data_IF_252060775240
#
_entry.id   IF_252060775240
#
_cell.length_a   1.000
_cell.length_b   1.000
_cell.length_c   1.000
_cell.angle_alpha   90.00
_cell.angle_beta   90.00
_cell.angle_gamma   90.00
#
_symmetry.space_group_name_H-M   'P 1'
#
loop_
_entity.id
_entity.type
_entity.pdbx_description
1 polymer ?
#
# COMPACT_ATOMS: atom_id res chain seq x y z
N UNK A 1 11.10 37.58 -16.89
CA UNK A 1 11.22 37.33 -15.58
C UNK A 1 10.03 37.24 -14.61
N UNK A 2 9.35 38.17 -14.63
CA UNK A 2 8.44 38.45 -14.04
C UNK A 2 7.08 37.19 -13.94
N UNK A 3 6.49 37.05 -15.24
CA UNK A 3 5.55 35.87 -15.81
C UNK A 3 5.80 34.53 -14.48
N UNK A 4 7.03 34.03 -14.60
CA UNK A 4 7.09 32.83 -14.16
C UNK A 4 7.11 33.26 -12.69
N UNK A 5 7.39 34.26 -11.82
CA UNK A 5 7.62 34.42 -10.80
C UNK A 5 6.21 34.61 -10.27
N UNK A 6 5.26 35.23 -11.05
CA UNK A 6 4.22 35.35 -10.62
C UNK A 6 3.37 34.06 -11.00
N UNK A 7 3.61 32.97 -12.08
CA UNK A 7 3.12 31.65 -11.96
C UNK A 7 3.39 31.36 -10.60
N UNK A 8 4.81 31.06 -10.03
CA UNK A 8 5.23 30.41 -8.69
C UNK A 8 4.06 30.64 -7.74
N UNK A 9 3.91 31.99 -7.88
CA UNK A 9 2.67 32.66 -6.24
C UNK A 9 1.40 32.09 -6.79
N UNK A 10 1.08 32.07 -7.87
CA UNK A 10 -0.21 31.29 -8.00
C UNK A 10 -0.92 30.78 -6.97
N UNK A 11 -1.86 30.83 -7.00
CA UNK A 11 -3.01 30.03 -6.09
C UNK A 11 -2.77 28.06 -6.83
N UNK A 12 -2.84 27.87 -8.47
CA UNK A 12 -2.94 26.88 -8.97
C UNK A 12 -1.60 26.22 -8.38
N UNK A 13 -0.35 27.42 -8.77
CA UNK A 13 0.65 26.52 -8.66
C UNK A 13 0.90 26.47 -7.10
N UNK A 14 -0.14 26.65 -6.12
CA UNK A 14 0.20 26.58 -5.00
C UNK A 14 -0.73 24.90 -4.16
N UNK A 15 -1.79 25.02 -5.24
CA UNK A 15 -2.31 23.58 -4.87
C UNK A 15 -2.33 22.66 -5.61
N UNK A 16 -1.08 22.74 -6.59
CA UNK A 16 -0.14 21.74 -7.36
C UNK A 16 0.36 21.17 -6.25
N UNK A 17 1.08 22.30 -6.02
CA UNK A 17 2.36 21.73 -4.98
C UNK A 17 2.10 20.88 -3.44
N UNK A 18 1.34 21.60 -3.28
CA UNK A 18 0.17 20.49 -1.92
C UNK A 18 0.10 19.08 -2.28
N UNK A 19 -0.97 19.23 -3.88
CA UNK A 19 -1.37 18.16 -4.25
C UNK A 19 -0.21 16.76 -4.23
N UNK A 20 0.98 17.24 -4.94
CA UNK A 20 2.47 16.27 -5.01
C UNK A 20 2.79 16.19 -4.17
N UNK A 21 2.50 16.86 -2.98
CA UNK A 21 2.96 16.56 -1.69
C UNK A 21 2.46 15.54 -1.01
N UNK A 22 1.25 15.31 -1.13
CA UNK A 22 0.38 14.31 -0.26
C UNK A 22 0.58 13.01 -1.26
N UNK A 23 1.13 13.07 -2.62
CA UNK A 23 1.09 12.08 -3.25
C UNK A 23 2.41 11.34 -2.95
N UNK A 24 3.71 12.26 -2.99
CA UNK A 24 4.88 11.53 -1.80
C UNK A 24 4.83 11.10 -0.74
N UNK A 25 3.99 11.71 0.09
CA UNK A 25 3.74 11.25 1.51
C UNK A 25 2.90 9.87 1.74
N UNK A 26 1.71 10.14 0.48
CA UNK A 26 1.40 8.69 -0.05
C UNK A 26 2.30 7.47 -0.28
N UNK A 27 3.20 7.80 -1.12
CA UNK A 27 3.74 6.68 -1.39
C UNK A 27 4.68 6.01 -0.40
N UNK A 28 5.31 6.92 0.04
CA UNK A 28 6.26 6.90 1.53
C UNK A 28 5.73 5.95 1.71
N UNK A 29 4.09 6.41 2.89
CA UNK A 29 3.56 5.34 3.58
C UNK A 29 3.14 4.06 3.48
N UNK A 30 2.61 4.20 2.10
CA UNK A 30 2.32 2.54 1.44
C UNK A 30 3.97 1.76 0.99
N UNK A 31 5.12 2.44 0.36
CA UNK A 31 5.90 1.59 0.72
C UNK A 31 6.19 1.13 1.91
N UNK A 32 6.56 1.79 3.13
CA UNK A 32 6.32 1.33 4.51
C UNK A 32 5.11 0.43 5.20
N UNK A 33 4.78 0.65 4.63
CA UNK A 33 3.15 -0.39 4.98
C UNK A 33 3.40 -1.78 4.20
N UNK A 34 3.60 -1.35 2.94
CA UNK A 34 4.04 -2.66 2.24
C UNK A 34 5.08 -3.81 2.70
N UNK A 35 6.26 -3.09 3.42
CA UNK A 35 6.74 -3.43 3.70
C UNK A 35 6.67 -4.32 4.65
N UNK A 36 6.19 -3.82 6.18
CA UNK A 36 5.98 -4.38 7.34
C UNK A 36 4.82 -5.38 6.87
N UNK A 37 3.59 -5.40 6.29
CA UNK A 37 2.82 -6.59 5.52
C UNK A 37 3.68 -7.72 4.93
N UNK A 38 4.68 -7.43 4.13
CA UNK A 38 5.87 -8.26 3.96
C UNK A 38 6.50 -8.87 4.92
N UNK A 39 7.25 -8.33 5.75
CA UNK A 39 7.70 -9.16 7.36
C UNK A 39 6.70 -9.64 7.97
N UNK A 40 5.71 -9.10 8.54
CA UNK A 40 4.51 -9.94 8.80
C UNK A 40 4.14 -11.44 8.11
N UNK A 41 3.69 -11.66 6.87
CA UNK A 41 3.28 -12.12 6.19
C UNK A 41 4.91 -13.68 5.68
N UNK A 42 6.36 -12.91 5.11
CA UNK A 42 7.46 -14.02 5.15
C UNK A 42 7.87 -14.36 6.03
N UNK A 43 8.09 -13.64 7.10
CA UNK A 43 8.91 -13.78 8.76
C UNK A 43 8.31 -14.14 9.59
N UNK A 44 6.55 -14.17 9.28
CA UNK A 44 5.98 -14.98 10.30
C UNK A 44 4.85 -15.84 10.04
N UNK A 45 3.77 -15.11 9.11
CA UNK A 45 2.74 -16.23 8.62
C UNK A 45 3.31 -17.46 7.68
N UNK A 46 3.89 -17.26 6.95
CA UNK A 46 4.54 -18.43 6.13
C UNK A 46 5.31 -20.00 6.77
N UNK A 47 6.64 -19.03 7.87
CA UNK A 47 7.03 -20.17 8.86
C UNK A 47 6.44 -20.81 9.92
N UNK A 48 4.87 -19.93 10.22
CA UNK A 48 4.06 -20.76 11.11
C UNK A 48 3.40 -21.97 10.45
N UNK A 49 2.72 -21.13 9.33
CA UNK A 49 1.97 -22.22 8.21
C UNK A 49 2.95 -23.72 7.82
N UNK A 50 4.33 -23.51 7.65
CA UNK A 50 5.14 -24.80 7.20
C UNK A 50 5.16 -25.45 8.62
N UNK A 51 5.39 -24.56 10.03
CA UNK A 51 5.60 -25.48 10.94
C UNK A 51 3.96 -26.12 11.63
N UNK A 52 3.18 -25.74 11.39
CA UNK A 52 1.75 -26.48 11.47
C UNK A 52 1.58 -27.68 10.78
N UNK A 53 2.07 -27.62 9.81
CA UNK A 53 2.27 -28.91 9.09
C UNK A 53 3.18 -29.98 9.05
N UNK A 54 4.08 -29.59 9.60
CA UNK A 54 4.88 -31.02 10.65
C UNK A 54 4.18 -32.04 11.51
N UNK A 55 5.23 -32.92 11.54
CA UNK A 55 4.90 -34.31 12.58
C UNK A 55 4.21 -34.10 13.40
N UNK A 56 4.91 -33.32 14.57
CA UNK A 56 4.05 -32.88 15.51
C UNK A 56 4.45 -31.40 15.99
N UNK A 57 3.25 -30.80 15.29
CA UNK A 57 3.24 -29.62 15.52
C UNK A 57 2.89 -28.73 16.48
N UNK A 58 3.91 -27.52 16.53
CA UNK A 58 3.85 -26.67 17.52
C UNK A 58 3.03 -25.73 18.25
N UNK A 59 1.71 -25.75 16.79
CA UNK A 59 0.94 -24.68 16.70
C UNK A 59 0.04 -25.29 15.84
N UNK A 60 -2.06 -24.76 15.61
CA UNK A 60 -2.49 -25.51 15.02
C UNK A 60 -2.77 -25.06 13.44
N UNK A 61 -2.97 -25.28 12.36
CA UNK A 61 -3.59 -24.24 11.17
C UNK A 61 -4.80 -23.31 11.77
N UNK A 62 -5.78 -23.81 12.48
CA UNK A 62 -6.35 -23.16 12.70
C UNK A 62 -6.01 -22.07 13.40
N UNK A 63 -5.54 -21.82 14.51
CA UNK A 63 -4.30 -20.97 15.51
C UNK A 63 -4.40 -19.96 14.83
N UNK A 64 -2.67 -20.59 13.40
CA UNK A 64 -2.59 -19.74 12.53
C UNK A 64 -3.36 -18.98 11.46
N UNK A 65 -4.79 -19.25 11.29
CA UNK A 65 -5.72 -18.99 10.54
C UNK A 65 -6.34 -17.80 11.12
N UNK A 66 -6.50 -18.10 12.58
CA UNK A 66 -7.27 -16.98 13.46
C UNK A 66 -6.11 -15.88 14.08
N UNK A 67 -4.97 -16.30 14.00
CA UNK A 67 -4.24 -15.09 14.09
C UNK A 67 -3.81 -14.20 12.83
N UNK A 68 -3.68 -14.54 11.54
CA UNK A 68 -3.38 -14.12 10.55
C UNK A 68 -4.22 -13.67 9.14
N UNK A 69 -5.46 -14.29 9.66
CA UNK A 69 -6.00 -13.68 8.82
C UNK A 69 -6.51 -13.50 7.25
N UNK A 70 -6.70 -12.85 6.81
CA UNK A 70 -6.53 -12.38 5.53
C UNK A 70 -5.23 -11.60 5.08
N UNK A 71 -3.99 -11.45 5.94
CA UNK A 71 -3.05 -10.76 5.69
C UNK A 71 -2.03 -10.97 4.74
N UNK A 72 -2.39 -12.17 4.08
CA UNK A 72 -1.53 -12.37 2.99
C UNK A 72 -2.23 -11.99 1.64
N UNK A 73 -3.53 -12.02 1.76
CA UNK A 73 -4.90 -11.51 0.70
C UNK A 73 -4.21 -9.77 0.75
N UNK A 74 -4.13 -9.19 1.82
CA UNK A 74 -4.50 -7.40 2.39
C UNK A 74 -2.69 -7.00 1.85
N UNK A 75 -1.48 -7.92 1.37
CA UNK A 75 -0.43 -7.87 1.21
C UNK A 75 -0.26 -7.74 -0.23
N UNK A 76 -0.76 -8.54 -0.47
CA UNK A 76 -0.91 -8.63 -2.24
C UNK A 76 -1.97 -7.47 -2.77
N UNK A 77 -3.03 -7.10 -2.21
CA UNK A 77 -3.49 -6.09 -2.32
C UNK A 77 -2.70 -4.83 -2.64
N UNK A 78 -1.96 -4.62 -1.44
CA UNK A 78 -1.46 -3.29 -1.29
C UNK A 78 -0.04 -3.42 -1.95
N UNK A 79 0.40 -4.44 -2.73
CA UNK A 79 1.53 -4.33 -3.44
C UNK A 79 1.18 -4.17 -5.01
N UNK A 80 0.36 -4.53 -5.30
CA UNK A 80 -0.41 -4.13 -6.37
C UNK A 80 -0.06 -2.76 -6.22
N UNK A 81 -1.64 -1.95 -5.30
CA UNK A 81 -1.60 -0.73 -5.45
C UNK A 81 -0.23 0.29 -5.15
N UNK A 82 0.88 -0.21 -4.69
CA UNK A 82 2.07 0.32 -4.68
C UNK A 82 2.60 0.41 -5.60
N UNK A 83 2.69 -0.65 -6.77
CA UNK A 83 3.19 -0.66 -8.12
C UNK A 83 2.32 0.20 -8.96
N UNK A 84 0.82 0.48 -8.91
CA UNK A 84 0.39 1.24 -9.39
C UNK A 84 0.88 2.88 -9.51
N UNK A 85 0.66 3.06 -7.96
CA UNK A 85 1.38 4.41 -7.33
C UNK A 85 3.02 5.02 -7.93
N UNK A 86 3.89 3.83 -7.88
CA UNK A 86 5.05 3.96 -8.15
C UNK A 86 5.56 4.11 -9.53
N UNK A 87 4.80 3.42 -10.60
CA UNK A 87 4.54 3.65 -12.24
C UNK A 87 3.80 5.04 -12.31
N UNK A 88 2.79 5.56 -11.87
CA UNK A 88 2.15 7.16 -11.39
C UNK A 88 3.32 7.94 -11.74
N UNK A 89 4.17 7.40 -10.55
CA UNK A 89 5.58 8.69 -9.82
C UNK A 89 6.45 9.09 -11.06
N UNK A 90 6.61 7.93 -11.71
CA UNK A 90 7.54 7.75 -12.88
C UNK A 90 7.08 8.46 -14.01
N UNK A 91 5.63 8.56 -14.29
CA UNK A 91 5.50 9.73 -15.60
C UNK A 91 4.78 10.96 -14.93
N UNK A 92 5.20 11.43 -14.10
CA UNK A 92 5.53 12.55 -13.71
C UNK A 92 5.89 13.80 -14.89
N UNK A 93 4.83 15.30 -15.25
CA UNK A 93 3.79 16.17 -13.90
C UNK A 93 2.92 15.35 -13.78
N UNK A 94 2.48 14.23 -15.11
CA UNK A 94 0.83 13.97 -14.92
C UNK A 94 0.97 12.71 -14.20
N UNK A 95 -0.01 13.46 -12.73
CA UNK A 95 -0.19 12.33 -11.90
C UNK A 95 -1.94 12.41 -12.10
N UNK A 96 -2.46 11.12 -12.41
CA UNK A 96 -3.76 10.65 -12.05
C UNK A 96 -3.70 9.53 -11.48
N UNK A 97 -4.35 9.63 -10.39
CA UNK A 97 -4.27 8.25 -9.47
C UNK A 97 -5.67 7.90 -9.16
N UNK A 98 -7.12 8.60 -10.05
CA UNK A 98 -8.32 8.22 -8.92
C UNK A 98 -8.68 6.52 -9.68
N UNK A 99 -8.34 6.01 -10.79
CA UNK A 99 -8.46 4.59 -10.99
C UNK A 99 -7.90 3.55 -10.41
N UNK A 100 -6.35 4.19 -9.46
CA UNK A 100 -5.68 3.41 -8.28
C UNK A 100 -6.96 2.99 -7.41
N UNK A 101 -7.51 3.90 -7.04
CA UNK A 101 -8.54 4.48 -5.64
C UNK A 101 -9.51 3.16 -6.09
N UNK A 102 -10.26 3.39 -7.15
CA UNK A 102 -11.50 2.68 -7.64
C UNK A 102 -11.35 1.41 -7.86
N UNK A 103 -10.10 1.18 -7.82
CA UNK A 103 -10.00 -0.26 -7.67
C UNK A 103 -9.20 -0.79 -6.16
N UNK A 104 -9.03 -0.22 -5.17
CA UNK A 104 -8.67 -0.26 -4.14
C UNK A 104 -9.68 -0.45 -3.24
N UNK A 105 -10.68 1.13 -3.16
CA UNK A 105 -11.81 0.96 -2.28
C UNK A 105 -12.79 -0.11 -1.82
N UNK A 106 -13.14 -0.82 -3.47
CA UNK A 106 -13.97 -1.73 -2.62
C UNK A 106 -13.22 -3.04 -2.37
N UNK A 107 -11.93 -3.29 -1.96
CA UNK A 107 -11.71 -4.08 -1.89
C UNK A 107 -11.06 -4.21 -0.15
N UNK A 108 -11.36 -2.92 0.23
CA UNK A 108 -11.08 -2.62 2.22
C UNK A 108 -11.82 -3.18 2.60
N UNK A 109 -13.18 -3.98 1.60
CA UNK A 109 -14.11 -4.61 2.50
C UNK A 109 -12.96 -5.69 3.49
N UNK A 110 -12.40 -6.39 3.26
CA UNK A 110 -11.58 -7.57 3.35
C UNK A 110 -11.12 -7.23 4.70
N UNK A 111 -10.53 -5.83 5.28
CA UNK A 111 -10.60 -5.54 6.46
C UNK A 111 -11.72 -5.75 7.51
N UNK A 112 -13.18 -5.89 6.93
CA UNK A 112 -14.10 -5.65 8.04
C UNK A 112 -14.33 -7.38 8.80
N UNK A 113 -13.25 -8.50 7.91
CA UNK A 113 -12.89 -9.58 8.66
C UNK A 113 -11.66 -9.86 9.75
N UNK A 114 -11.19 -8.89 9.80
CA UNK A 114 -9.98 -8.63 10.55
C UNK A 114 -10.49 -8.68 12.53
#
# INVERSE_FOLDING_TARGET
KTIIQDYIRSPHAESMRKRNQIVFNMVEAETEYVHQLYILVNCFLRPLRMAASSKKPPISHDDVSSIFLNSETIMFLHEIFHQGLKARIANWPTLVLADLFDILLPMLNIYQEF
#
